data_IF_414114078739
#
_entry.id   IF_414114078739
#
_cell.length_a   1.000
_cell.length_b   1.000
_cell.length_c   1.000
_cell.angle_alpha   90.00
_cell.angle_beta   90.00
_cell.angle_gamma   90.00
#
_symmetry.space_group_name_H-M   'P 1'
#
loop_
_entity.id
_entity.type
_entity.pdbx_description
1 polymer ?
#
# COMPACT_ATOMS: atom_id res chain seq x y z
N UNK A 1 0.52 18.73 5.54
CA UNK A 1 1.91 17.79 6.23
C UNK A 1 1.96 16.99 5.42
N UNK A 2 3.51 16.45 5.01
CA UNK A 2 4.22 16.14 3.86
C UNK A 2 3.53 15.10 3.25
N UNK A 3 2.92 16.10 1.64
CA UNK A 3 2.57 15.18 0.57
C UNK A 3 3.69 14.97 -0.29
N UNK A 4 4.86 14.82 0.26
CA UNK A 4 6.16 14.30 -0.68
C UNK A 4 6.20 13.07 -1.07
N UNK A 5 5.33 12.05 -0.63
CA UNK A 5 5.74 10.36 -0.78
C UNK A 5 4.30 10.19 -1.68
N UNK A 6 4.48 9.28 -3.03
CA UNK A 6 2.93 7.75 -3.57
C UNK A 6 2.72 7.31 -2.56
N UNK A 7 1.84 6.71 -2.33
CA UNK A 7 1.54 5.45 -1.23
C UNK A 7 0.67 4.55 -2.30
N UNK A 8 1.56 3.61 -3.14
CA UNK A 8 0.38 2.71 -3.90
C UNK A 8 -0.11 1.10 -3.00
N UNK A 9 -1.09 1.09 -2.96
CA UNK A 9 -1.67 -0.32 -2.23
C UNK A 9 -1.76 -1.32 -3.42
N UNK A 10 -1.16 -2.28 -3.15
CA UNK A 10 -1.34 -3.24 -4.01
C UNK A 10 -2.04 -4.71 -3.48
N UNK A 11 -2.56 -5.69 -4.54
CA UNK A 11 -2.85 -7.17 -3.92
C UNK A 11 -1.98 -8.08 -4.83
N UNK A 12 -1.72 -8.97 -4.47
CA UNK A 12 -0.66 -10.65 -4.80
C UNK A 12 -2.16 -11.65 -4.68
N UNK A 13 -1.42 -12.38 -4.97
CA UNK A 13 -2.11 -14.45 -5.10
C UNK A 13 -2.58 -14.47 -3.83
N UNK A 14 -1.87 -14.55 -2.57
CA UNK A 14 -2.48 -14.87 -1.37
C UNK A 14 -3.73 -14.14 -0.62
N UNK A 15 -3.77 -12.87 -1.79
CA UNK A 15 -5.46 -12.70 -1.60
C UNK A 15 -6.80 -13.95 -1.28
N UNK A 16 -6.27 -15.15 -2.50
CA UNK A 16 -7.38 -16.02 -2.73
C UNK A 16 -6.84 -16.74 -1.35
N UNK A 17 -5.83 -16.93 -0.15
CA UNK A 17 -6.11 -17.32 1.33
C UNK A 17 -6.89 -17.18 1.94
N UNK A 18 -7.46 -15.76 1.98
CA UNK A 18 -8.37 -15.30 2.84
C UNK A 18 -9.47 -15.15 2.43
N UNK A 19 -9.80 -15.92 1.81
CA UNK A 19 -11.36 -15.93 1.05
C UNK A 19 -12.48 -16.59 2.11
N UNK A 20 -13.48 -15.81 2.65
CA UNK A 20 -14.09 -15.06 1.96
C UNK A 20 -13.83 -13.14 1.67
N UNK A 21 -12.62 -13.06 2.78
CA UNK A 21 -12.60 -11.71 3.38
C UNK A 21 -12.64 -10.88 2.20
N UNK A 22 -12.03 -11.18 1.07
CA UNK A 22 -11.15 -10.30 -0.03
C UNK A 22 -12.14 -10.76 -1.28
N UNK A 23 -13.31 -11.13 -1.59
CA UNK A 23 -14.20 -11.12 -2.17
C UNK A 23 -14.99 -10.03 -2.84
N UNK A 24 -15.25 -9.23 -1.75
CA UNK A 24 -16.29 -7.72 -1.87
C UNK A 24 -15.48 -7.04 -2.29
N UNK A 25 -14.53 -6.58 -1.04
CA UNK A 25 -13.78 -5.48 -1.02
C UNK A 25 -12.35 -5.46 -0.67
N UNK A 26 -11.61 -4.69 -1.48
CA UNK A 26 -10.39 -4.70 -1.12
C UNK A 26 -9.64 -5.05 0.29
N UNK A 27 -8.53 -5.54 0.50
CA UNK A 27 -7.64 -6.12 1.64
C UNK A 27 -7.42 -5.05 2.51
N UNK A 28 -7.08 -3.97 2.28
CA UNK A 28 -6.52 -2.31 2.72
C UNK A 28 -8.25 -1.64 3.01
N UNK A 29 -9.09 -2.13 2.74
CA UNK A 29 -10.37 -1.81 3.30
C UNK A 29 -11.16 -2.62 4.52
N UNK A 30 -10.38 -3.83 4.45
CA UNK A 30 -10.87 -4.44 5.81
C UNK A 30 -10.31 -3.83 7.11
N UNK A 31 -11.32 -3.91 7.98
CA UNK A 31 -11.33 -3.48 9.44
C UNK A 31 -10.56 -4.62 10.13
N UNK A 32 -9.20 -4.44 10.61
CA UNK A 32 -8.65 -5.12 11.86
C UNK A 32 -8.80 -4.60 13.21
N UNK A 33 -8.92 -4.97 13.94
CA UNK A 33 -8.60 -4.29 15.80
C UNK A 33 -9.80 -2.88 15.73
N UNK A 34 -10.33 -2.66 14.77
CA UNK A 34 -11.44 -1.38 14.34
C UNK A 34 -10.20 -0.04 13.63
N UNK A 35 -9.53 -0.71 12.67
CA UNK A 35 -8.67 -0.12 11.87
C UNK A 35 -8.14 -0.27 10.62
N UNK A 36 -9.10 0.37 9.94
CA UNK A 36 -7.93 -0.37 8.10
C UNK A 36 -6.69 0.39 7.67
N UNK A 37 -6.02 -0.22 7.03
CA UNK A 37 -5.05 -0.02 6.44
C UNK A 37 -4.80 1.17 5.71
N UNK A 38 -6.04 1.12 4.95
CA UNK A 38 -6.20 2.95 4.21
C UNK A 38 -6.10 3.74 5.65
N UNK A 39 -7.21 4.05 6.49
CA UNK A 39 -7.12 5.01 7.65
C UNK A 39 -5.78 4.86 8.91
N UNK A 40 -5.37 4.00 8.47
CA UNK A 40 -3.93 3.93 9.26
C UNK A 40 -2.97 4.69 8.60
N UNK A 41 -2.77 4.56 7.04
CA UNK A 41 -2.24 5.41 6.08
C UNK A 41 -2.22 6.31 6.08
N UNK A 42 -3.70 7.26 6.10
CA UNK A 42 -3.84 8.51 6.21
C UNK A 42 -3.09 9.27 7.28
N UNK A 43 -3.13 8.50 8.63
CA UNK A 43 -2.07 9.60 9.85
C UNK A 43 -0.54 9.88 8.82
N UNK A 44 0.02 8.99 7.85
CA UNK A 44 1.17 10.03 7.27
C UNK A 44 0.99 10.55 6.22
N UNK A 45 -0.26 9.92 4.50
CA UNK A 45 -0.63 10.70 3.55
C UNK A 45 -1.57 9.58 3.28
N UNK A 46 -2.04 10.55 2.38
CA UNK A 46 -3.59 9.88 1.66
C UNK A 46 -2.68 8.74 0.59
N UNK A 47 -3.46 7.41 0.50
CA UNK A 47 -2.84 6.75 -0.64
C UNK A 47 -3.00 7.14 -1.71
N UNK A 48 -2.25 7.36 -2.64
CA UNK A 48 -2.38 7.89 -4.02
C UNK A 48 -2.71 7.06 -5.10
N UNK A 49 -2.74 5.48 -4.60
CA UNK A 49 -3.27 4.36 -6.38
C UNK A 49 -3.30 3.24 -5.60
N UNK A 50 -3.82 2.26 -5.88
CA UNK A 50 -4.15 0.95 -6.26
C UNK A 50 -4.36 0.31 -7.09
N UNK A 51 -3.09 -1.17 -6.76
CA UNK A 51 -3.34 -2.18 -8.01
C UNK A 51 -4.22 -3.38 -7.57
N UNK A 52 -5.42 -3.44 -7.62
CA UNK A 52 -6.28 -4.24 -6.92
C UNK A 52 -6.71 -5.44 -8.02
N UNK A 53 -7.21 -6.95 -7.59
CA UNK A 53 -7.28 -8.12 -8.82
C UNK A 53 -8.67 -8.02 -9.50
N UNK A 54 -8.80 -7.97 -10.36
CA UNK A 54 -9.42 -8.08 -11.20
C UNK A 54 -11.27 -7.46 -11.42
N UNK A 55 -11.24 -8.60 -10.84
CA UNK A 55 -12.91 -8.68 -9.87
C UNK A 55 -13.53 -7.10 -9.34
N UNK A 56 -12.92 -6.57 -8.41
CA UNK A 56 -12.73 -5.71 -7.92
C UNK A 56 -12.42 -4.52 -8.74
N UNK A 57 -11.89 -4.40 -9.94
CA UNK A 57 -11.94 -2.92 -10.65
C UNK A 57 -13.05 -3.19 -11.57
N UNK A 58 -13.98 -4.06 -11.62
CA UNK A 58 -15.28 -3.40 -12.02
C UNK A 58 -16.03 -3.16 -11.28
N UNK A 59 -16.48 -3.60 -10.17
CA UNK A 59 -17.10 -2.65 -9.28
C UNK A 59 -16.88 -1.35 -8.53
N UNK A 60 -16.61 -0.44 -9.07
CA UNK A 60 -16.62 0.87 -8.94
C UNK A 60 -15.94 1.55 -7.48
N UNK A 61 -14.69 0.57 -6.74
CA UNK A 61 -14.14 0.89 -5.62
C UNK A 61 -13.02 2.43 -6.43
N UNK A 62 -13.73 3.54 -5.60
CA UNK A 62 -12.83 4.45 -6.35
C UNK A 62 -11.85 4.87 -5.86
N UNK A 63 -10.90 4.56 -7.19
CA UNK A 63 -9.61 4.18 -6.68
C UNK A 63 -8.92 4.34 -8.28
N UNK A 64 -9.59 2.88 -9.00
CA UNK A 64 -8.80 2.07 -10.33
C UNK A 64 -7.64 1.64 -9.96
N UNK A 65 -6.75 1.36 -11.26
CA UNK A 65 -5.47 1.31 -11.26
C UNK A 65 -5.14 2.71 -11.27
N UNK A 66 -4.52 3.18 -10.05
CA UNK A 66 -3.61 4.36 -10.21
C UNK A 66 -2.74 4.50 -11.53
N UNK A 67 -2.29 5.33 -12.60
CA UNK A 67 -1.35 5.17 -12.74
C UNK A 67 -0.37 5.52 -12.07
N UNK A 68 0.81 4.69 -11.98
CA UNK A 68 1.44 4.15 -11.37
C UNK A 68 2.42 5.60 -10.84
N UNK A 69 2.27 6.47 -10.31
CA UNK A 69 2.92 7.85 -10.02
C UNK A 69 4.46 7.95 -9.61
N UNK A 70 5.02 8.52 -10.91
CA UNK A 70 6.46 8.25 -10.97
C UNK A 70 7.05 9.82 -11.11
N UNK A 71 6.66 10.78 -10.31
CA UNK A 71 7.05 11.89 -10.16
C UNK A 71 7.64 12.16 -8.66
N UNK A 72 7.48 11.39 -7.87
CA UNK A 72 7.64 11.09 -6.12
C UNK A 72 8.48 10.12 -5.94
N UNK A 73 9.24 10.02 -4.91
CA UNK A 73 9.38 8.89 -4.17
C UNK A 73 7.76 7.47 -3.53
N UNK A 74 8.49 6.78 -4.14
CA UNK A 74 7.27 5.75 -4.08
C UNK A 74 6.88 4.49 -2.86
N UNK A 75 6.11 4.34 -2.06
CA UNK A 75 6.07 2.99 -1.46
C UNK A 75 4.95 2.52 -2.16
N UNK A 76 5.28 1.15 -2.46
CA UNK A 76 4.47 0.26 -2.20
C UNK A 76 4.47 -0.54 -1.17
N UNK A 77 2.89 -1.07 -0.88
CA UNK A 77 3.12 -1.44 0.41
C UNK A 77 1.40 -2.80 0.17
N UNK A 78 1.55 -4.09 0.70
CA UNK A 78 0.91 -5.17 0.23
C UNK A 78 -0.69 -5.03 0.91
N UNK A 79 -1.41 -4.74 0.53
CA UNK A 79 -2.74 -4.45 1.51
C UNK A 79 -3.25 -5.65 2.22
N UNK A 80 -2.19 -6.85 2.41
CA UNK A 80 -2.19 -7.65 3.24
C UNK A 80 -2.30 -7.40 4.53
N UNK A 81 -1.04 -6.11 4.66
CA UNK A 81 -0.19 -6.11 5.90
C UNK A 81 -1.41 -5.46 6.96
N UNK A 82 -1.42 -6.34 8.10
CA UNK A 82 -2.06 -5.89 9.33
C UNK A 82 -2.12 -4.19 9.82
N UNK A 83 -3.07 -3.46 9.71
CA UNK A 83 -3.01 -2.32 9.99
C UNK A 83 -2.65 -2.16 12.00
N UNK A 84 -0.97 -1.85 11.44
CA UNK A 84 -0.29 -1.54 13.08
C UNK A 84 0.38 -0.16 12.98
N UNK A 85 0.03 0.69 14.01
CA UNK A 85 0.39 1.84 13.82
C UNK A 85 1.58 2.35 14.13
N UNK A 86 2.76 0.75 15.06
CA UNK A 86 4.34 1.19 14.69
C UNK A 86 4.78 0.86 13.20
N UNK A 87 4.16 1.05 12.66
CA UNK A 87 5.00 0.79 11.28
C UNK A 87 4.92 2.37 10.48
N UNK A 88 3.95 2.91 11.01
CA UNK A 88 4.01 4.54 10.61
C UNK A 88 5.86 5.11 11.04
N UNK A 89 6.44 5.03 12.42
CA UNK A 89 7.61 5.43 12.20
C UNK A 89 8.79 5.15 11.73
N UNK A 90 8.33 2.95 11.18
CA UNK A 90 9.09 2.68 10.25
C UNK A 90 9.21 3.33 8.98
N UNK A 91 8.26 3.25 8.21
CA UNK A 91 7.75 3.96 6.94
C UNK A 91 8.31 5.17 6.79
N UNK A 92 7.69 6.20 7.69
CA UNK A 92 8.66 7.46 7.87
C UNK A 92 10.02 7.51 7.82
N UNK A 93 10.70 6.67 8.58
CA UNK A 93 12.54 6.24 8.31
C UNK A 93 12.67 6.16 7.13
N UNK A 94 12.07 5.49 6.24
CA UNK A 94 11.88 4.64 5.15
C UNK A 94 12.62 5.93 4.16
N UNK A 95 11.24 6.63 4.18
CA UNK A 95 10.80 7.59 3.57
C UNK A 95 12.22 8.96 3.71
N UNK A 96 12.12 9.47 4.52
CA UNK A 96 13.26 9.89 4.71
C UNK A 96 14.82 9.77 4.54
N UNK A 97 15.28 8.32 4.63
CA UNK A 97 16.42 7.81 4.06
C UNK A 97 16.34 8.28 2.52
N UNK A 98 15.77 7.71 2.11
CA UNK A 98 15.60 8.08 0.45
C UNK A 98 16.21 6.74 -0.09
N UNK A 99 16.57 5.88 0.84
CA UNK A 99 17.07 4.50 0.24
C UNK A 99 16.23 3.26 -0.27
N UNK A 100 16.44 3.28 -1.69
CA UNK A 100 15.57 2.17 -2.17
C UNK A 100 15.59 0.91 -1.05
N UNK A 101 14.74 -0.02 -1.15
CA UNK A 101 14.22 -0.75 -0.45
C UNK A 101 13.47 -2.10 -0.67
N UNK A 102 13.11 -3.04 -0.63
CA UNK A 102 12.81 -4.49 -0.44
C UNK A 102 12.27 -5.02 0.80
N UNK A 103 11.18 -5.40 0.79
CA UNK A 103 11.18 -5.65 2.30
C UNK A 103 10.03 -7.10 1.80
N UNK A 104 10.39 -8.59 2.29
CA UNK A 104 9.82 -9.92 2.11
C UNK A 104 9.28 -10.12 3.18
N UNK A 105 7.96 -11.37 3.05
CA UNK A 105 7.62 -12.00 4.21
C UNK A 105 7.66 -13.09 3.41
N UNK A 106 8.63 -14.42 3.55
CA UNK A 106 8.74 -15.63 2.91
C UNK A 106 9.05 -15.12 1.34
N UNK A 107 8.48 -16.06 0.45
CA UNK A 107 8.66 -15.46 -0.69
C UNK A 107 7.37 -14.39 -1.44
N UNK A 108 6.95 -13.10 -0.56
CA UNK A 108 6.21 -12.83 -0.78
C UNK A 108 6.35 -11.04 -0.73
N UNK A 109 6.33 -10.32 -1.46
CA UNK A 109 7.15 -8.90 -1.51
C UNK A 109 5.72 -7.98 -0.64
N UNK A 110 6.46 -7.72 0.97
CA UNK A 110 5.42 -7.30 1.64
C UNK A 110 5.09 -5.39 1.95
N UNK A 111 6.56 -4.82 1.00
CA UNK A 111 6.62 -3.58 0.81
C UNK A 111 7.62 -3.37 -0.47
N UNK A 112 7.68 -2.01 -0.69
CA UNK A 112 8.79 -2.09 -1.58
C UNK A 112 9.03 -0.35 -1.60
N UNK A 113 10.30 0.51 -1.49
CA UNK A 113 10.29 1.45 -1.39
C UNK A 113 11.01 1.80 -2.73
N UNK A 114 10.72 2.66 -3.99
CA UNK A 114 11.47 3.29 -4.50
C UNK A 114 11.69 5.22 -3.94
N UNK A 115 12.71 5.34 -4.56
CA UNK A 115 13.22 6.49 -4.71
C UNK A 115 12.95 7.58 -5.44
N UNK A 116 13.12 8.96 -5.06
CA UNK A 116 12.93 9.73 -6.04
C UNK A 116 13.62 9.90 -7.63
N UNK A 117 12.32 9.53 -8.42
CA UNK A 117 13.07 9.03 -9.68
C UNK A 117 14.02 9.87 -10.45
N UNK A 118 13.99 11.22 -10.06
CA UNK A 118 15.52 12.10 -10.01
C UNK A 118 16.75 12.12 -9.52
N UNK A 119 16.67 11.10 -8.81
CA UNK A 119 17.95 10.64 -7.91
C UNK A 119 18.65 9.57 -8.68
N UNK A 120 17.79 8.60 -9.28
CA UNK A 120 18.12 7.35 -10.40
C UNK A 120 18.62 7.69 -11.54
#
# INVERSE_FOLDING_TARGET
MTDTMNIVLFEDSFCDALHPLGLFQPLHEISLGGMTLVQMLAHLATPTGFILRSHLQQDAFSGGNADFPRDRPTLLLNSSVVPNTAYLETIRRIAQSGTPMLATSGNRVAAAFLPDPAVL
#
